data_IF_190526073126
#
_entry.id   IF_190526073126
#
_cell.length_a   1.000
_cell.length_b   1.000
_cell.length_c   1.000
_cell.angle_alpha   90.00
_cell.angle_beta   90.00
_cell.angle_gamma   90.00
#
_symmetry.space_group_name_H-M   'P 1'
#
loop_
_entity.id
_entity.type
_entity.pdbx_description
1 polymer ?
#
# COMPACT_ATOMS: atom_id res chain seq x y z
N UNK A 1 -9.94 -22.41 43.22
CA UNK A 1 -11.32 -22.34 42.63
C UNK A 1 -10.66 -22.32 41.44
N UNK A 2 -10.64 -24.04 40.65
CA UNK A 2 -10.37 -24.41 38.78
C UNK A 2 -11.82 -24.10 37.80
N UNK A 3 -11.56 -23.00 37.18
CA UNK A 3 -13.07 -22.85 36.42
C UNK A 3 -12.51 -23.97 34.99
N UNK A 4 -13.33 -25.11 34.70
CA UNK A 4 -13.31 -26.02 33.95
C UNK A 4 -14.22 -25.37 33.08
N UNK A 5 -13.77 -24.58 31.35
CA UNK A 5 -14.24 -24.66 30.46
C UNK A 5 -14.95 -25.89 29.38
N UNK A 6 -16.11 -26.08 29.71
CA UNK A 6 -16.87 -27.20 28.71
C UNK A 6 -16.91 -26.93 27.62
N UNK A 7 -16.05 -27.73 26.39
CA UNK A 7 -16.00 -27.37 25.13
C UNK A 7 -17.47 -27.99 24.58
N UNK A 8 -18.41 -27.52 23.94
CA UNK A 8 -19.49 -27.75 23.17
C UNK A 8 -19.08 -27.83 22.16
N UNK A 9 -19.04 -29.43 21.76
CA UNK A 9 -18.98 -30.06 20.37
C UNK A 9 -20.60 -29.92 19.74
N UNK A 10 -20.44 -29.09 18.72
CA UNK A 10 -21.59 -29.28 17.30
C UNK A 10 -21.63 -30.02 16.71
N UNK A 11 -22.67 -31.00 16.35
CA UNK A 11 -22.42 -32.02 15.26
C UNK A 11 -22.39 -31.09 13.83
N UNK A 12 -21.28 -31.99 13.24
CA UNK A 12 -21.74 -31.82 11.42
C UNK A 12 -22.79 -32.43 10.67
N UNK A 13 -23.82 -31.71 9.78
CA UNK A 13 -24.45 -32.31 9.15
C UNK A 13 -23.64 -33.35 8.06
N UNK A 14 -24.06 -34.76 7.84
CA UNK A 14 -24.21 -35.70 7.07
C UNK A 14 -24.52 -34.70 5.72
N UNK A 15 -24.19 -35.05 4.54
CA UNK A 15 -24.83 -35.02 3.33
C UNK A 15 -25.51 -36.24 3.17
N UNK A 16 -27.09 -36.38 2.52
CA UNK A 16 -28.17 -37.24 2.32
C UNK A 16 -27.62 -37.12 1.06
N UNK A 17 -27.46 -38.60 0.10
CA UNK A 17 -27.25 -38.13 -1.58
C UNK A 17 -28.75 -38.96 -1.86
N UNK A 18 -29.68 -38.45 -2.50
CA UNK A 18 -30.72 -38.54 -3.64
C UNK A 18 -30.61 -38.14 -4.62
N UNK A 19 -30.28 -38.64 -5.82
CA UNK A 19 -31.13 -39.61 -6.56
C UNK A 19 -30.89 -39.25 -8.00
N UNK A 20 -30.48 -39.77 -8.93
CA UNK A 20 -30.44 -39.60 -9.92
C UNK A 20 -31.70 -39.78 -10.64
N UNK A 21 -32.76 -39.37 -11.07
CA UNK A 21 -33.76 -39.41 -12.23
C UNK A 21 -33.67 -38.45 -13.27
N UNK A 22 -33.88 -38.86 -14.39
CA UNK A 22 -34.32 -37.65 -15.25
C UNK A 22 -33.85 -37.13 -16.45
N UNK A 23 -33.49 -37.41 -17.60
CA UNK A 23 -33.01 -36.77 -18.98
C UNK A 23 -34.22 -35.67 -19.20
N UNK A 24 -34.18 -34.89 -19.49
CA UNK A 24 -34.70 -34.29 -20.84
C UNK A 24 -33.67 -33.40 -21.24
N UNK A 25 -34.02 -33.90 -22.79
CA UNK A 25 -32.86 -33.30 -23.43
C UNK A 25 -33.27 -31.73 -24.02
N UNK A 26 -33.55 -30.92 -23.38
CA UNK A 26 -33.55 -29.38 -23.99
C UNK A 26 -32.02 -29.09 -24.82
N UNK A 27 -32.30 -29.37 -25.72
CA UNK A 27 -30.93 -28.45 -26.71
C UNK A 27 -31.39 -27.40 -26.81
N UNK A 28 -30.53 -26.56 -25.58
CA UNK A 28 -30.67 -25.15 -25.90
C UNK A 28 -29.26 -24.66 -26.80
N UNK A 29 -29.68 -23.93 -28.08
CA UNK A 29 -28.60 -23.26 -28.91
C UNK A 29 -27.94 -23.29 -27.86
N UNK A 30 -26.13 -23.62 -28.46
CA UNK A 30 -24.85 -23.53 -27.75
C UNK A 30 -24.76 -21.84 -28.26
N UNK A 31 -25.09 -20.62 -27.54
CA UNK A 31 -25.03 -19.16 -27.80
C UNK A 31 -23.68 -19.07 -28.43
N UNK A 32 -23.37 -18.50 -29.43
CA UNK A 32 -22.53 -18.30 -30.82
C UNK A 32 -21.44 -17.42 -29.36
N UNK A 33 -20.11 -17.85 -29.51
CA UNK A 33 -19.18 -17.25 -28.70
C UNK A 33 -19.44 -15.65 -28.95
N UNK A 34 -19.69 -14.79 -27.87
CA UNK A 34 -19.74 -13.46 -27.79
C UNK A 34 -18.53 -13.21 -28.61
N UNK A 35 -18.09 -12.20 -29.40
CA UNK A 35 -17.29 -11.53 -30.27
C UNK A 35 -16.50 -11.12 -28.99
N UNK A 36 -14.92 -11.51 -29.11
CA UNK A 36 -14.01 -11.25 -28.17
C UNK A 36 -13.96 -9.75 -27.89
N UNK A 37 -14.32 -9.63 -26.29
CA UNK A 37 -14.06 -8.10 -26.09
C UNK A 37 -12.85 -7.33 -27.13
N UNK A 38 -13.54 -6.32 -28.08
CA UNK A 38 -12.32 -5.78 -28.78
C UNK A 38 -10.88 -5.29 -27.73
N UNK A 39 -9.53 -5.37 -28.19
CA UNK A 39 -8.42 -5.03 -27.74
C UNK A 39 -8.64 -3.24 -26.98
N UNK A 40 -8.78 -2.92 -26.15
CA UNK A 40 -8.99 -2.23 -25.19
C UNK A 40 -7.30 -1.19 -25.32
N UNK A 41 -7.42 0.14 -25.24
CA UNK A 41 -6.17 0.74 -25.38
C UNK A 41 -5.97 0.60 -23.74
N UNK A 42 -4.51 1.69 -23.74
CA UNK A 42 -4.13 2.03 -22.44
C UNK A 42 -5.12 3.70 -21.78
N UNK A 43 -5.39 4.15 -22.56
CA UNK A 43 -6.44 5.46 -22.55
C UNK A 43 -7.89 4.87 -21.75
N UNK A 44 -8.09 3.67 -22.56
CA UNK A 44 -9.69 3.30 -21.72
C UNK A 44 -9.49 2.62 -20.96
N UNK A 45 -8.14 1.55 -20.76
CA UNK A 45 -7.92 1.16 -19.24
C UNK A 45 -8.05 1.84 -18.30
N UNK A 46 -7.26 3.08 -18.67
CA UNK A 46 -6.66 4.31 -17.77
C UNK A 46 -8.05 5.29 -17.51
N UNK A 47 -9.36 5.14 -18.01
CA UNK A 47 -10.56 6.09 -18.04
C UNK A 47 -11.44 5.05 -17.09
N UNK A 48 -11.32 3.87 -17.12
CA UNK A 48 -12.32 2.81 -16.61
C UNK A 48 -11.91 2.66 -15.21
N UNK A 49 -10.19 2.55 -15.62
CA UNK A 49 -9.63 2.97 -13.82
C UNK A 49 -10.05 3.90 -12.91
N UNK A 50 -10.00 5.07 -13.47
CA UNK A 50 -10.12 6.29 -12.88
C UNK A 50 -11.46 6.30 -12.23
N UNK A 51 -12.72 6.11 -13.28
CA UNK A 51 -14.12 6.00 -12.59
C UNK A 51 -14.60 4.54 -11.74
N UNK A 52 -13.92 3.69 -11.61
CA UNK A 52 -13.79 3.04 -10.86
C UNK A 52 -13.50 3.15 -9.44
N UNK A 53 -11.80 4.21 -9.11
CA UNK A 53 -11.52 4.83 -8.24
C UNK A 53 -12.03 5.84 -7.24
N UNK A 54 -13.03 6.89 -8.52
CA UNK A 54 -14.03 7.69 -8.14
C UNK A 54 -15.01 7.09 -7.40
N UNK A 55 -15.16 5.71 -7.73
CA UNK A 55 -16.73 4.89 -7.12
C UNK A 55 -15.82 4.12 -5.86
N UNK A 56 -14.99 4.35 -5.26
CA UNK A 56 -14.21 3.70 -4.41
C UNK A 56 -13.60 2.22 -4.70
N UNK A 57 -14.18 1.71 -6.02
CA UNK A 57 -13.74 0.26 -5.92
C UNK A 57 -12.34 0.18 -6.76
N UNK A 58 -11.17 0.09 -5.51
CA UNK A 58 -9.63 0.32 -6.18
C UNK A 58 -9.47 -0.47 -6.20
N UNK A 59 -9.59 -1.93 -5.55
CA UNK A 59 -9.10 -3.27 -6.31
C UNK A 59 -9.89 -3.16 -7.89
N UNK A 60 -10.68 -2.84 -8.40
CA UNK A 60 -11.46 -3.13 -10.15
C UNK A 60 -10.57 -1.88 -10.38
N UNK A 61 -10.22 -1.09 -10.10
CA UNK A 61 -9.46 0.32 -10.61
C UNK A 61 -8.31 -0.74 -10.64
N UNK A 62 -7.42 -0.54 -9.70
CA UNK A 62 -6.27 -1.03 -9.81
C UNK A 62 -5.73 -2.21 -11.10
N UNK A 63 -6.36 -3.25 -11.09
CA UNK A 63 -7.20 -4.25 -12.28
C UNK A 63 -6.64 -3.38 -13.75
N UNK A 64 -7.62 -2.28 -13.92
CA UNK A 64 -7.56 -1.83 -15.03
C UNK A 64 -6.62 -1.08 -15.19
N UNK A 65 -6.01 -0.44 -13.83
CA UNK A 65 -4.52 0.12 -14.05
C UNK A 65 -3.47 -0.98 -14.70
N UNK A 66 -3.03 -2.08 -14.55
CA UNK A 66 -2.53 -3.32 -14.67
C UNK A 66 -2.54 -3.94 -16.13
N UNK A 67 -3.70 -3.78 -16.56
CA UNK A 67 -4.37 -3.80 -17.76
C UNK A 67 -3.45 -2.73 -18.91
N UNK A 68 -3.60 -1.75 -18.12
CA UNK A 68 -3.15 -0.37 -18.66
C UNK A 68 -1.54 -0.52 -19.13
N UNK A 69 -0.73 -0.91 -18.05
CA UNK A 69 0.53 -1.07 -17.91
C UNK A 69 0.97 -2.28 -18.75
N UNK A 70 0.31 -3.01 -18.78
CA UNK A 70 0.67 -4.10 -19.66
C UNK A 70 1.17 -3.73 -21.40
N UNK A 71 -0.13 -3.02 -21.36
CA UNK A 71 0.05 -2.10 -22.93
C UNK A 71 0.65 -0.75 -22.99
N UNK A 72 1.04 0.10 -21.83
CA UNK A 72 2.17 1.05 -21.80
C UNK A 72 3.10 0.86 -20.23
N UNK A 73 4.03 0.07 -20.54
CA UNK A 73 4.56 -0.14 -19.05
C UNK A 73 5.68 1.32 -18.68
N UNK A 74 5.76 1.74 -19.55
CA UNK A 74 7.01 3.11 -19.37
C UNK A 74 6.00 4.74 -19.51
N UNK A 75 4.65 4.28 -18.80
CA UNK A 75 3.41 5.53 -18.51
C UNK A 75 3.94 5.68 -17.19
N UNK A 76 4.61 7.17 -16.59
CA UNK A 76 4.57 6.98 -15.51
C UNK A 76 3.13 7.88 -14.57
N UNK A 77 2.17 8.37 -15.38
CA UNK A 77 1.02 8.33 -15.07
C UNK A 77 0.03 7.04 -14.60
N UNK A 78 0.63 6.20 -15.14
CA UNK A 78 -0.28 4.94 -14.64
C UNK A 78 0.40 4.26 -13.57
N UNK A 79 2.02 4.16 -13.70
CA UNK A 79 2.48 3.89 -12.14
C UNK A 79 2.14 4.63 -11.43
N UNK A 80 1.67 6.05 -11.25
CA UNK A 80 1.27 6.95 -9.94
C UNK A 80 0.06 6.44 -9.93
N UNK A 81 -1.17 6.38 -10.91
CA UNK A 81 -2.32 5.58 -10.69
C UNK A 81 -2.72 4.62 -9.93
N UNK A 82 -1.53 3.82 -10.16
CA UNK A 82 -1.82 2.72 -9.46
C UNK A 82 -1.29 2.56 -8.15
N UNK A 83 -0.16 3.73 -7.72
CA UNK A 83 0.64 3.63 -6.60
C UNK A 83 -0.51 4.19 -5.15
N UNK A 84 -1.83 5.27 -6.33
CA UNK A 84 -3.15 6.16 -5.51
C UNK A 84 -4.10 5.00 -5.23
N UNK A 85 -4.16 3.93 -5.99
CA UNK A 85 -5.11 3.19 -5.63
C UNK A 85 -4.71 2.04 -4.51
N UNK A 86 -3.70 1.76 -4.65
CA UNK A 86 -2.50 0.79 -3.52
C UNK A 86 -2.82 1.67 -2.44
N UNK A 87 -2.67 2.78 -2.56
CA UNK A 87 -2.60 3.54 -0.82
C UNK A 87 -4.21 3.70 -0.53
N UNK A 88 -5.35 3.77 -1.41
CA UNK A 88 -6.09 3.56 -0.82
C UNK A 88 -6.66 2.20 -0.49
N UNK A 89 -6.46 1.22 -0.55
CA UNK A 89 -6.41 0.22 -0.29
C UNK A 89 -5.57 -0.30 1.01
N UNK A 90 -4.84 0.84 1.94
CA UNK A 90 -3.83 0.39 2.69
C UNK A 90 -2.93 -0.34 2.38
N UNK A 91 -2.50 -0.77 1.36
CA UNK A 91 -0.79 -1.17 0.50
C UNK A 91 0.20 -0.94 0.32
N UNK A 92 0.72 0.03 1.33
CA UNK A 92 2.05 1.10 0.88
C UNK A 92 3.17 0.63 0.68
N UNK A 93 3.42 -0.65 1.07
CA UNK A 93 4.65 -1.02 0.49
C UNK A 93 4.58 -0.94 -1.31
N UNK A 94 3.56 -1.80 -1.16
CA UNK A 94 3.51 -1.84 -3.28
C UNK A 94 2.77 -0.70 -3.85
N UNK A 95 2.47 0.43 -2.85
CA UNK A 95 2.17 2.06 -3.50
C UNK A 95 3.41 2.36 -3.55
N UNK A 96 4.38 2.44 -2.57
CA UNK A 96 5.58 3.06 -2.80
C UNK A 96 6.68 2.53 -3.64
N UNK A 97 6.55 1.14 -4.09
CA UNK A 97 7.33 0.48 -4.96
C UNK A 97 6.66 1.15 -6.65
N UNK A 98 5.19 1.52 -6.71
CA UNK A 98 4.75 1.72 -7.96
C UNK A 98 4.90 3.53 -7.83
N UNK A 99 5.30 4.22 -6.96
CA UNK A 99 5.59 5.46 -7.24
C UNK A 99 7.15 5.32 -7.30
N UNK A 100 7.69 5.01 -6.94
CA UNK A 100 9.81 4.16 -7.07
C UNK A 100 9.40 4.14 -9.17
N UNK A 101 9.04 3.45 -9.32
CA UNK A 101 8.58 3.10 -10.85
C UNK A 101 8.65 4.65 -11.51
N UNK A 102 6.85 5.33 -10.73
CA UNK A 102 6.95 6.45 -11.34
C UNK A 102 7.83 7.10 -11.70
N UNK A 103 8.50 7.74 -10.39
CA UNK A 103 9.79 8.51 -10.42
C UNK A 103 11.23 8.31 -11.12
N UNK A 104 11.47 7.01 -10.87
CA UNK A 104 12.33 6.39 -11.96
C UNK A 104 12.11 7.21 -13.70
N UNK A 105 10.82 6.49 -13.95
CA UNK A 105 10.53 7.24 -15.64
C UNK A 105 10.51 8.93 -15.58
N UNK A 106 10.05 9.60 -14.60
CA UNK A 106 9.76 11.03 -14.63
C UNK A 106 10.46 11.58 -13.07
N UNK A 107 11.53 11.78 -12.94
CA UNK A 107 12.39 12.03 -11.36
C UNK A 107 11.62 13.41 -11.60
N UNK A 108 10.97 14.31 -12.09
CA UNK A 108 10.79 15.85 -11.77
C UNK A 108 9.39 15.76 -11.69
N UNK A 109 8.77 14.58 -11.44
CA UNK A 109 6.99 14.85 -11.42
C UNK A 109 6.84 14.44 -9.62
N UNK A 110 6.20 15.80 -9.49
CA UNK A 110 5.94 16.30 -7.59
C UNK A 110 4.94 15.05 -7.55
N UNK A 111 3.70 14.72 -8.17
CA UNK A 111 2.74 13.90 -8.12
C UNK A 111 3.39 12.27 -7.81
N UNK A 112 4.11 11.81 -7.94
CA UNK A 112 4.70 10.71 -7.99
C UNK A 112 5.80 10.52 -6.53
N UNK A 113 6.45 11.74 -6.34
CA UNK A 113 7.02 11.98 -5.01
C UNK A 113 5.98 12.20 -3.74
N UNK A 114 4.78 12.72 -4.67
CA UNK A 114 3.99 13.13 -3.31
C UNK A 114 3.12 11.63 -2.73
N UNK A 115 3.13 10.87 -3.89
CA UNK A 115 2.68 9.27 -3.85
C UNK A 115 2.95 8.32 -2.62
N UNK A 116 4.72 8.57 -3.18
CA UNK A 116 5.85 8.25 -2.45
C UNK A 116 6.21 8.13 -1.06
N UNK A 117 5.85 9.85 -1.10
CA UNK A 117 5.62 10.17 0.50
C UNK A 117 4.63 9.75 1.41
N UNK A 118 3.70 9.92 0.88
CA UNK A 118 1.92 9.33 1.58
C UNK A 118 2.67 7.78 2.16
N UNK A 119 2.67 7.02 0.62
CA UNK A 119 3.07 5.56 0.84
C UNK A 119 3.93 5.30 2.31
N UNK A 120 4.91 5.57 2.04
CA UNK A 120 6.33 5.59 3.67
C UNK A 120 5.83 6.40 4.86
N UNK A 121 5.28 7.19 4.27
CA UNK A 121 4.04 7.64 6.26
C UNK A 121 3.56 6.76 6.56
N UNK A 122 2.27 6.19 6.15
CA UNK A 122 1.30 5.43 6.10
C UNK A 122 2.03 4.24 6.27
N UNK A 123 3.40 3.39 5.76
CA UNK A 123 4.17 2.46 6.30
C UNK A 123 4.74 2.69 7.43
N UNK A 124 5.09 3.99 8.10
CA UNK A 124 5.48 4.23 9.58
C UNK A 124 6.86 4.45 9.08
N UNK A 125 7.11 5.31 7.90
CA UNK A 125 8.99 5.47 7.94
C UNK A 125 8.75 7.13 7.54
N UNK A 126 8.63 7.75 9.03
CA UNK A 126 8.49 9.21 8.53
C UNK A 126 9.71 10.27 8.11
N UNK A 127 10.82 9.38 8.45
CA UNK A 127 11.87 9.89 7.91
C UNK A 127 12.72 10.04 6.68
N UNK A 128 12.03 9.02 5.69
CA UNK A 128 12.20 8.73 4.08
C UNK A 128 10.84 9.34 3.54
N UNK A 129 9.56 9.48 4.11
CA UNK A 129 8.41 10.27 3.71
C UNK A 129 8.73 11.78 3.75
N UNK A 130 9.68 12.14 4.93
CA UNK A 130 9.63 13.43 4.63
C UNK A 130 10.67 13.97 3.93
N UNK A 131 11.58 13.08 3.03
CA UNK A 131 12.55 13.14 2.37
C UNK A 131 11.41 13.34 0.92
N UNK A 132 10.60 12.45 0.70
CA UNK A 132 9.89 12.44 -0.58
C UNK A 132 8.95 13.66 -0.42
N UNK A 133 8.46 14.16 0.76
CA UNK A 133 7.51 15.16 0.96
C UNK A 133 8.27 16.50 -0.08
N UNK A 134 9.73 16.67 0.73
CA UNK A 134 10.51 17.56 0.32
C UNK A 134 11.08 18.27 -1.07
N UNK A 135 11.16 16.55 -1.59
CA UNK A 135 11.35 16.60 -2.90
C UNK A 135 10.17 17.03 -3.71
N UNK A 136 9.06 16.49 -3.72
CA UNK A 136 7.50 17.28 -4.22
C UNK A 136 7.19 18.70 -4.08
N UNK A 137 7.41 19.42 -2.45
CA UNK A 137 7.66 20.88 -2.46
C UNK A 137 8.55 21.48 -3.20
N UNK A 138 9.87 21.00 -3.23
CA UNK A 138 10.62 21.59 -4.23
C UNK A 138 10.38 21.46 -5.74
N UNK A 139 9.56 20.41 -6.43
CA UNK A 139 9.31 20.59 -7.27
C UNK A 139 7.79 21.08 -7.86
N UNK A 140 6.86 21.68 -6.83
CA UNK A 140 5.43 22.02 -7.35
C UNK A 140 5.41 23.06 -5.85
N UNK A 141 6.46 23.72 -5.75
CA UNK A 141 6.71 25.24 -4.83
C UNK A 141 5.49 26.21 -5.02
N UNK A 142 4.16 26.53 -5.73
CA UNK A 142 3.33 26.67 -5.45
C UNK A 142 2.25 25.89 -4.93
N UNK A 143 2.15 24.86 -4.56
CA UNK A 143 1.31 23.60 -3.85
C UNK A 143 0.84 24.21 -2.50
N UNK A 144 0.24 24.83 -1.86
CA UNK A 144 -0.18 24.76 -0.39
C UNK A 144 -0.20 23.51 0.48
N UNK A 145 -0.68 22.38 -0.38
CA UNK A 145 -1.27 21.10 0.35
C UNK A 145 -0.41 20.48 0.55
N UNK A 146 0.61 20.69 -0.64
CA UNK A 146 2.02 19.24 -0.32
C UNK A 146 3.26 20.16 0.43
N UNK A 147 2.75 21.36 0.42
CA UNK A 147 3.87 22.13 1.97
C UNK A 147 3.41 21.90 3.32
N UNK A 148 1.55 21.81 3.12
CA UNK A 148 1.44 21.49 4.54
C UNK A 148 0.98 20.24 4.76
N UNK A 149 1.47 19.73 3.97
CA UNK A 149 1.76 18.13 4.52
C UNK A 149 3.55 17.86 4.80
N UNK A 150 4.01 18.38 4.28
CA UNK A 150 5.31 18.17 4.16
C UNK A 150 5.72 18.77 5.71
N UNK A 151 4.66 19.84 6.06
CA UNK A 151 4.98 20.26 7.46
C UNK A 151 4.75 19.16 9.01
N UNK A 152 3.58 18.82 8.35
CA UNK A 152 2.82 17.30 9.35
C UNK A 152 3.59 16.60 9.20
N UNK A 153 4.54 15.98 7.88
CA UNK A 153 5.72 15.07 8.48
C UNK A 153 6.93 14.99 9.19
N UNK A 154 7.07 16.58 9.00
CA UNK A 154 8.42 16.90 9.90
C UNK A 154 7.97 16.81 11.15
N UNK A 155 6.93 17.26 11.93
CA UNK A 155 6.39 17.35 13.42
C UNK A 155 6.24 15.44 13.96
N UNK A 156 5.81 14.79 12.76
CA UNK A 156 5.85 13.00 13.21
C UNK A 156 7.51 12.86 13.36
N UNK A 157 8.60 13.28 12.14
CA UNK A 157 9.83 12.75 12.34
C UNK A 157 10.53 13.35 13.50
N UNK A 158 10.23 14.48 14.00
CA UNK A 158 10.45 14.77 14.75
C UNK A 158 9.81 14.15 16.11
N UNK A 159 8.70 13.77 16.18
CA UNK A 159 8.40 13.49 17.37
C UNK A 159 9.17 11.99 17.78
N UNK A 160 9.13 11.57 16.86
CA UNK A 160 9.63 10.02 16.33
C UNK A 160 11.31 9.86 16.99
N UNK A 161 11.95 10.85 16.64
CA UNK A 161 13.16 11.40 16.96
C UNK A 161 13.38 11.63 18.09
N UNK A 162 12.67 12.07 19.05
CA UNK A 162 12.50 12.88 20.57
C UNK A 162 12.17 11.87 21.17
N UNK A 163 11.28 10.87 21.01
CA UNK A 163 11.12 9.57 21.63
C UNK A 163 12.04 8.71 21.71
N UNK A 164 12.45 8.51 20.52
CA UNK A 164 13.97 7.67 20.49
C UNK A 164 14.92 8.21 21.35
N UNK A 165 15.18 9.13 21.46
CA UNK A 165 16.30 10.11 22.22
C UNK A 165 16.37 9.72 23.81
N UNK A 166 14.79 9.94 24.60
CA UNK A 166 14.54 9.46 25.23
C UNK A 166 14.51 8.06 26.10
N UNK A 167 14.18 6.87 25.30
CA UNK A 167 14.56 5.95 25.35
C UNK A 167 16.17 5.77 25.57
N UNK A 168 16.77 6.06 24.34
CA UNK A 168 18.41 6.17 24.80
C UNK A 168 18.88 6.39 25.87
N UNK A 169 18.72 7.72 26.03
CA UNK A 169 18.54 8.35 27.19
C UNK A 169 18.91 7.34 28.66
N UNK A 170 16.99 7.01 28.75
CA UNK A 170 17.06 6.05 29.91
C UNK A 170 16.98 4.92 30.08
N UNK A 171 17.80 4.58 28.79
CA UNK A 171 18.62 2.91 29.04
C UNK A 171 19.97 3.18 29.71
N UNK A 172 20.88 4.71 29.40
CA UNK A 172 22.04 5.25 29.61
C UNK A 172 22.10 5.23 31.13
N UNK A 173 20.84 5.77 31.68
CA UNK A 173 21.09 6.04 33.04
C UNK A 173 19.92 5.04 33.83
N UNK A 174 20.04 3.86 33.33
CA UNK A 174 19.39 3.03 33.88
C UNK A 174 20.58 1.89 34.84
N UNK A 175 20.59 1.79 35.52
CA UNK A 175 21.74 0.18 36.44
C UNK A 175 21.71 -0.97 36.33
N UNK A 176 20.40 -1.08 35.75
CA UNK A 176 19.74 -2.27 35.55
C UNK A 176 20.15 -3.26 34.09
N UNK A 177 21.21 -3.65 33.60
CA UNK A 177 21.35 -4.37 32.26
C UNK A 177 20.33 -4.28 31.61
N UNK A 178 19.95 -5.37 32.04
CA UNK A 178 19.07 -5.84 31.26
C UNK A 178 17.62 -4.90 30.49
N UNK A 179 17.12 -4.36 31.93
CA UNK A 179 16.20 -3.23 31.49
C UNK A 179 17.04 -2.35 30.75
N UNK A 180 17.76 -1.61 30.34
CA UNK A 180 18.83 -1.06 29.95
C UNK A 180 18.50 -1.55 28.48
N UNK A 181 19.29 -2.90 27.88
CA UNK A 181 18.97 -3.83 26.88
C UNK A 181 17.34 -3.64 25.90
N UNK A 182 16.24 -4.35 26.93
CA UNK A 182 15.29 -3.97 26.81
C UNK A 182 15.26 -2.41 25.82
N UNK A 183 15.58 -1.29 26.51
CA UNK A 183 14.80 0.02 26.15
C UNK A 183 15.96 0.54 24.94
N UNK A 184 16.87 0.00 24.61
CA UNK A 184 18.21 -0.25 23.30
C UNK A 184 17.47 -0.61 22.53
N UNK A 185 16.71 -1.76 22.53
CA UNK A 185 15.95 -3.35 21.50
C UNK A 185 14.66 -1.98 21.33
N UNK A 186 13.96 -1.08 22.28
CA UNK A 186 12.73 -0.59 22.05
C UNK A 186 13.27 0.60 20.72
N UNK A 187 14.62 1.04 21.11
CA UNK A 187 14.91 2.47 20.01
C UNK A 187 15.23 1.75 18.87
N UNK A 188 15.82 0.94 18.88
CA UNK A 188 16.57 0.26 17.69
C UNK A 188 15.59 -0.26 16.58
N UNK A 189 13.99 -1.13 17.40
CA UNK A 189 13.20 -1.47 16.55
C UNK A 189 12.68 -0.54 15.81
N UNK A 190 12.41 0.74 16.44
CA UNK A 190 11.46 2.11 15.88
C UNK A 190 12.82 3.04 14.66
N UNK A 191 13.49 2.09 14.55
CA UNK A 191 15.03 2.52 13.47
C UNK A 191 15.40 1.72 12.70
N UNK A 192 14.35 0.11 12.01
CA UNK A 192 14.98 -0.31 11.58
C UNK A 192 14.86 -0.15 9.84
N UNK A 193 14.97 1.18 9.65
CA UNK A 193 15.12 1.50 8.30
C UNK A 193 16.55 2.32 8.16
N UNK A 194 17.28 2.46 8.94
CA UNK A 194 18.40 3.34 8.69
C UNK A 194 20.01 2.31 8.33
N UNK A 195 19.58 1.28 7.31
CA UNK A 195 20.98 0.87 6.56
C UNK A 195 21.79 1.69 6.26
N UNK A 196 22.84 2.34 5.79
CA UNK A 196 22.91 3.18 4.92
C UNK A 196 23.25 2.59 3.77
N UNK A 197 22.85 2.68 2.81
CA UNK A 197 23.50 2.29 1.19
C UNK A 197 24.97 2.78 1.38
N UNK A 198 25.99 1.34 1.48
CA UNK A 198 27.05 1.63 1.22
C UNK A 198 27.10 1.76 -0.34
N UNK A 199 27.77 3.03 -0.74
CA UNK A 199 28.35 3.38 -1.88
C UNK A 199 29.24 3.07 -2.03
N UNK A 200 29.29 1.77 -2.79
CA UNK A 200 30.72 0.91 -3.21
C UNK A 200 30.56 1.26 -4.67
#
# INVERSE_FOLDING_TARGET
>A
MQFTMKRSKRPRPRPTAKGFAGADDDDEPAAAPSPAPAPRTAAECRGAGNLLAESGRFGAALAQFDAALALEPRSPELHELRAQALLAMDRCYDAAAAADSAIALRPTWADAHLARARALLNYGEPDDALHSFRRAAALAPGDDDVRAECVAAEDIARRRSDSRRRLLKAADDDDDPDAAEVLRCKAALRCTVEAPMDEG
#
